data_IF_589640420223
#
_entry.id   IF_589640420223
#
_cell.length_a   1.000
_cell.length_b   1.000
_cell.length_c   1.000
_cell.angle_alpha   90.00
_cell.angle_beta   90.00
_cell.angle_gamma   90.00
#
_symmetry.space_group_name_H-M   'P 1'
#
loop_
_entity.id
_entity.type
_entity.pdbx_description
1 polymer ?
#
# COMPACT_ATOMS: atom_id res chain seq x y z
N UNK A 1 -26.87 -29.96 34.14
CA UNK A 1 -26.47 -28.54 33.18
C UNK A 1 -27.35 -29.28 31.92
N UNK A 2 -28.55 -28.17 31.57
CA UNK A 2 -29.30 -28.30 30.26
C UNK A 2 -28.73 -27.76 29.03
N UNK A 3 -28.93 -28.52 27.79
CA UNK A 3 -28.28 -28.60 26.83
C UNK A 3 -28.03 -27.42 25.93
N UNK A 4 -29.29 -26.98 26.54
CA UNK A 4 -29.63 -24.96 26.05
C UNK A 4 -28.74 -24.62 26.49
N UNK A 5 -27.78 -24.46 27.29
CA UNK A 5 -26.87 -23.50 28.17
C UNK A 5 -25.58 -24.00 27.77
N UNK A 6 -25.54 -24.90 27.61
CA UNK A 6 -24.10 -25.48 26.63
C UNK A 6 -24.07 -24.80 25.50
N UNK A 7 -25.33 -24.94 24.29
CA UNK A 7 -25.54 -24.20 23.19
C UNK A 7 -24.96 -22.59 23.26
N UNK A 8 -25.50 -22.25 24.15
CA UNK A 8 -25.74 -20.85 24.51
C UNK A 8 -24.20 -19.80 25.13
N UNK A 9 -23.53 -21.09 25.79
CA UNK A 9 -21.80 -20.62 25.78
C UNK A 9 -21.64 -21.32 24.65
N UNK A 10 -21.22 -22.07 23.95
CA UNK A 10 -20.61 -22.32 23.13
C UNK A 10 -20.81 -20.93 21.83
N UNK A 11 -22.30 -20.38 21.49
CA UNK A 11 -22.34 -19.44 20.80
C UNK A 11 -21.72 -18.21 20.98
N UNK A 12 -21.32 -17.73 23.21
CA UNK A 12 -20.77 -16.83 23.29
C UNK A 12 -19.84 -16.78 23.34
N UNK A 13 -18.94 -18.24 23.61
CA UNK A 13 -17.61 -18.48 23.14
C UNK A 13 -17.04 -17.57 21.61
N UNK A 14 -18.17 -18.48 20.56
CA UNK A 14 -18.08 -17.75 19.53
C UNK A 14 -17.66 -16.39 19.39
N UNK A 15 -18.79 -15.88 19.85
CA UNK A 15 -18.90 -14.28 19.57
C UNK A 15 -17.71 -13.58 20.49
N UNK A 16 -16.71 -14.08 21.91
CA UNK A 16 -15.85 -13.59 21.93
C UNK A 16 -14.52 -13.65 21.53
N UNK A 17 -14.75 -15.11 20.91
CA UNK A 17 -13.32 -15.10 20.10
C UNK A 17 -13.10 -14.41 18.69
N UNK A 18 -13.84 -13.37 18.61
CA UNK A 18 -13.68 -11.99 17.30
C UNK A 18 -12.72 -10.79 17.75
N UNK A 19 -12.34 -10.87 18.87
CA UNK A 19 -10.84 -10.02 19.56
C UNK A 19 -9.68 -10.72 19.61
N UNK A 20 -9.07 -11.75 19.25
CA UNK A 20 -8.00 -11.82 18.42
C UNK A 20 -7.23 -11.25 17.41
N UNK A 21 -6.54 -9.94 17.51
CA UNK A 21 -5.94 -9.86 16.36
C UNK A 21 -5.13 -10.69 15.65
N UNK A 22 -5.83 -11.34 14.57
CA UNK A 22 -5.74 -12.48 13.86
C UNK A 22 -4.76 -11.66 12.70
N UNK A 23 -3.62 -12.09 12.94
CA UNK A 23 -2.61 -11.85 11.67
C UNK A 23 -3.26 -12.11 10.43
N UNK A 24 -3.61 -11.74 9.44
CA UNK A 24 -4.21 -12.77 8.70
C UNK A 24 -2.73 -13.00 8.04
N UNK A 25 -2.60 -13.86 8.08
CA UNK A 25 -0.65 -14.76 7.88
C UNK A 25 -1.18 -14.29 6.11
N UNK A 26 -1.67 -13.95 5.11
CA UNK A 26 -1.55 -13.54 3.84
C UNK A 26 -0.97 -11.94 4.04
N UNK A 27 -0.90 -11.00 5.04
CA UNK A 27 -1.23 -9.68 4.75
C UNK A 27 0.44 -9.49 5.50
N UNK A 28 1.22 -8.58 4.48
CA UNK A 28 3.11 -8.40 5.10
C UNK A 28 2.75 -6.63 5.28
N UNK A 29 3.11 -6.90 6.65
CA UNK A 29 3.27 -5.55 7.16
C UNK A 29 4.81 -4.52 6.29
N UNK A 30 4.18 -3.90 5.54
CA UNK A 30 5.16 -3.14 4.81
C UNK A 30 6.12 -2.17 5.69
N UNK A 31 5.20 -1.19 6.74
CA UNK A 31 5.38 -0.45 7.38
C UNK A 31 4.61 0.08 8.70
N UNK A 32 4.13 1.11 9.05
CA UNK A 32 3.49 0.96 10.77
C UNK A 32 2.03 1.03 10.35
N UNK A 33 1.55 1.55 9.11
CA UNK A 33 0.28 2.12 8.67
C UNK A 33 -0.08 0.87 7.60
N UNK A 34 1.12 0.47 7.03
CA UNK A 34 0.72 -0.10 5.13
C UNK A 34 1.09 -1.48 5.40
N UNK A 35 -0.07 -2.24 5.14
CA UNK A 35 -0.19 -3.54 5.32
C UNK A 35 -0.72 -4.31 3.76
N UNK A 36 0.01 -5.53 2.84
CA UNK A 36 -0.34 -5.19 1.64
C UNK A 36 -0.66 -6.99 2.07
N UNK A 37 -1.47 -7.85 0.88
CA UNK A 37 -1.30 -8.70 0.73
C UNK A 37 -0.14 -9.64 0.06
N UNK A 38 0.26 -10.63 1.00
CA UNK A 38 1.64 -11.05 -0.05
C UNK A 38 1.20 -11.49 -1.55
N UNK A 39 0.42 -12.20 -1.96
CA UNK A 39 -0.42 -12.45 -3.64
C UNK A 39 0.36 -11.17 -4.48
N UNK A 40 -0.24 -10.24 -3.58
CA UNK A 40 -0.11 -8.56 -4.27
C UNK A 40 1.03 -8.22 -4.17
N UNK A 41 1.94 -8.36 -3.40
CA UNK A 41 3.41 -8.08 -3.18
C UNK A 41 4.67 -8.71 -3.86
N UNK A 42 4.14 -10.22 -4.69
CA UNK A 42 4.51 -11.18 -5.08
C UNK A 42 4.59 -10.51 -6.85
N UNK A 43 3.57 -9.63 -7.10
CA UNK A 43 3.64 -9.12 -8.59
C UNK A 43 4.80 -8.08 -8.50
N UNK A 44 5.38 -7.62 -7.40
CA UNK A 44 6.43 -6.47 -7.46
C UNK A 44 8.07 -6.97 -8.02
N UNK A 45 8.51 -6.67 -8.96
CA UNK A 45 9.75 -6.93 -9.43
C UNK A 45 10.67 -6.85 -8.53
N UNK A 46 11.09 -8.37 -8.01
CA UNK A 46 12.54 -7.65 -6.83
C UNK A 46 14.15 -7.43 -7.37
N UNK A 47 13.70 -7.25 -8.83
CA UNK A 47 15.03 -7.26 -9.63
C UNK A 47 16.11 -5.61 -9.47
N UNK A 48 15.46 -4.78 -8.85
CA UNK A 48 15.81 -3.53 -8.55
C UNK A 48 15.19 -2.49 -8.14
N UNK A 49 15.34 -1.79 -7.00
CA UNK A 49 14.76 -0.87 -6.32
C UNK A 49 13.98 -0.41 -7.09
N UNK A 50 14.39 0.38 -8.42
CA UNK A 50 13.57 1.35 -8.92
C UNK A 50 11.84 0.96 -9.60
N UNK A 51 12.25 -0.37 -10.49
CA UNK A 51 11.13 -1.32 -10.61
C UNK A 51 10.34 -1.67 -9.76
N UNK A 52 10.68 -2.23 -8.42
CA UNK A 52 9.87 -2.45 -7.15
C UNK A 52 8.82 -1.48 -6.78
N UNK A 53 9.43 -0.46 -6.47
CA UNK A 53 9.42 1.28 -6.08
C UNK A 53 7.87 1.35 -6.80
N UNK A 54 7.85 0.92 -8.21
CA UNK A 54 6.72 1.34 -8.98
C UNK A 54 5.97 0.51 -9.51
N UNK A 55 6.19 -0.86 -9.32
CA UNK A 55 5.29 -2.04 -9.03
C UNK A 55 4.51 -1.57 -7.71
N UNK A 56 4.88 -0.95 -6.62
CA UNK A 56 4.38 -1.50 -5.20
C UNK A 56 3.46 -0.04 -5.08
N UNK A 57 4.02 0.85 -5.78
CA UNK A 57 2.71 2.30 -5.72
C UNK A 57 2.00 1.59 -6.57
N UNK A 58 2.27 0.60 -7.40
CA UNK A 58 0.97 0.62 -8.63
C UNK A 58 -0.35 -0.21 -7.33
N UNK A 59 0.31 -1.65 -6.76
CA UNK A 59 -0.39 -2.33 -5.86
C UNK A 59 -0.73 -1.56 -4.66
N UNK A 60 -0.18 -0.41 -3.97
CA UNK A 60 -1.09 0.36 -2.96
C UNK A 60 -1.93 1.55 -3.47
N UNK A 61 -1.50 2.26 -4.30
CA UNK A 61 -2.46 3.66 -4.78
C UNK A 61 -2.98 3.00 -6.31
N UNK A 62 -2.78 2.18 -7.14
CA UNK A 62 -3.57 2.04 -8.17
C UNK A 62 -3.46 3.00 -9.07
N UNK A 63 -3.48 2.43 -10.52
CA UNK A 63 -2.46 3.34 -11.87
C UNK A 63 -3.38 4.88 -11.86
N UNK A 64 -4.59 4.37 -11.70
CA UNK A 64 -5.52 5.99 -11.73
C UNK A 64 -5.46 6.70 -11.11
N UNK A 65 -5.13 6.31 -9.47
CA UNK A 65 -5.20 7.64 -8.58
C UNK A 65 -3.56 8.38 -8.89
N UNK A 66 -2.22 7.29 -9.20
CA UNK A 66 -1.42 7.76 -8.94
C UNK A 66 -1.26 8.84 -10.21
N UNK A 67 -1.92 8.84 -11.40
CA UNK A 67 -1.90 9.74 -12.63
C UNK A 67 -2.53 11.08 -11.88
N UNK A 68 -3.49 10.97 -10.89
CA UNK A 68 -3.81 11.78 -10.47
C UNK A 68 -3.68 12.77 -8.95
N UNK A 69 -2.55 12.07 -8.77
CA UNK A 69 -1.87 12.14 -7.53
C UNK A 69 -0.67 12.89 -7.26
N UNK A 70 -0.44 13.81 -6.07
CA UNK A 70 1.17 14.24 -5.87
C UNK A 70 1.69 13.52 -4.33
N UNK A 71 3.04 13.63 -4.85
CA UNK A 71 3.55 13.44 -2.93
C UNK A 71 3.78 14.21 -1.75
N UNK A 72 3.39 15.64 -2.35
CA UNK A 72 3.44 16.46 -1.08
C UNK A 72 2.05 17.52 -1.63
N UNK A 73 1.81 18.76 -1.58
CA UNK A 73 0.75 19.85 -1.68
C UNK A 73 1.57 20.42 -2.39
N UNK A 74 1.39 20.94 -3.64
CA UNK A 74 1.72 21.69 -4.53
C UNK A 74 0.69 23.22 -4.95
N UNK A 75 1.25 24.40 -4.31
CA UNK A 75 0.36 25.74 -4.97
C UNK A 75 -0.14 25.68 -6.59
N UNK A 76 -0.73 25.53 -6.73
CA UNK A 76 -2.27 25.76 -8.11
C UNK A 76 -1.93 24.21 -8.86
N UNK A 77 -1.96 23.15 -8.17
CA UNK A 77 -1.91 21.49 -8.73
C UNK A 77 -3.06 21.30 -8.00
N UNK A 78 -4.31 20.91 -8.42
CA UNK A 78 -5.89 20.47 -8.19
C UNK A 78 -5.69 18.72 -8.70
N UNK A 79 -4.31 18.37 -8.14
CA UNK A 79 -4.29 17.12 -7.66
C UNK A 79 -4.17 16.80 -6.33
N UNK A 80 -4.38 15.26 -5.88
CA UNK A 80 -4.77 14.53 -4.76
C UNK A 80 -2.95 14.98 -4.31
N UNK A 81 -3.14 14.90 -2.90
CA UNK A 81 -2.44 14.17 -2.03
C UNK A 81 -1.87 13.11 -1.58
N UNK A 82 -1.35 11.96 -2.02
CA UNK A 82 -1.14 10.57 -1.37
C UNK A 82 -1.08 10.83 0.18
N UNK A 83 -1.48 10.13 0.80
CA UNK A 83 -1.33 9.50 1.86
C UNK A 83 -0.10 9.68 2.76
N UNK A 84 0.26 10.82 3.22
CA UNK A 84 1.90 10.61 4.25
C UNK A 84 2.77 9.60 4.91
N UNK A 85 1.20 8.95 5.63
CA UNK A 85 1.37 7.72 6.17
C UNK A 85 2.27 6.56 5.38
N UNK A 86 1.49 5.91 4.34
CA UNK A 86 1.86 5.35 3.42
C UNK A 86 3.15 5.26 2.46
N UNK A 87 2.94 6.82 2.11
CA UNK A 87 4.42 7.04 1.49
C UNK A 87 5.87 6.87 2.47
N UNK A 88 5.77 7.36 3.55
CA UNK A 88 6.49 7.04 4.37
C UNK A 88 7.30 5.54 4.87
N UNK A 89 6.06 4.48 4.42
CA UNK A 89 6.00 3.36 5.32
C UNK A 89 6.39 2.71 3.61
N UNK A 90 6.77 2.96 2.88
CA UNK A 90 6.87 2.62 1.32
C UNK A 90 8.57 3.25 1.17
N UNK A 91 8.72 4.45 1.12
CA UNK A 91 9.91 4.79 1.50
C UNK A 91 10.82 4.17 2.59
N UNK A 92 10.68 4.09 3.94
CA UNK A 92 11.33 3.31 4.86
C UNK A 92 11.63 1.68 4.13
N UNK A 93 10.63 1.19 4.04
CA UNK A 93 10.77 -0.16 3.36
C UNK A 93 11.75 -0.55 2.25
N UNK A 94 11.51 0.10 1.24
CA UNK A 94 12.40 0.13 0.23
C UNK A 94 13.83 0.55 0.30
N UNK A 95 14.15 1.25 1.41
CA UNK A 95 15.53 2.01 1.13
C UNK A 95 16.19 1.08 2.35
N UNK A 96 15.59 0.71 3.08
CA UNK A 96 15.66 -0.74 4.17
C UNK A 96 16.15 -2.08 3.30
N UNK A 97 15.35 -2.85 2.63
CA UNK A 97 15.13 -3.38 1.23
C UNK A 97 16.27 -4.02 0.08
N UNK A 98 16.41 -2.38 -0.06
CA UNK A 98 17.54 -2.59 -0.54
C UNK A 98 19.00 -1.82 -0.99
N UNK A 99 19.08 -1.56 0.63
CA UNK A 99 20.32 -0.69 0.80
C UNK A 99 20.29 0.91 0.20
N UNK A 100 19.49 1.79 -0.14
CA UNK A 100 19.47 2.83 -0.78
C UNK A 100 18.84 4.07 0.03
N UNK A 101 19.26 5.11 -0.48
CA UNK A 101 18.75 5.93 0.04
C UNK A 101 17.21 6.70 0.00
N UNK A 102 16.58 7.05 1.49
CA UNK A 102 15.00 7.25 0.90
C UNK A 102 14.82 8.81 -0.01
N UNK A 103 16.12 9.62 0.46
CA UNK A 103 15.85 10.68 -1.11
C UNK A 103 15.54 10.12 -2.33
N UNK A 104 16.43 8.88 -2.85
CA UNK A 104 16.25 8.44 -4.09
C UNK A 104 14.80 7.47 -4.17
N UNK A 105 14.69 6.97 -3.44
CA UNK A 105 13.16 6.11 -3.16
C UNK A 105 11.80 7.39 -3.71
N UNK A 106 12.52 8.06 -2.77
CA UNK A 106 11.85 9.55 -3.43
C UNK A 106 11.22 10.26 -4.63
N UNK A 107 12.56 10.22 -5.58
CA UNK A 107 12.84 10.69 -6.87
C UNK A 107 12.25 9.92 -7.61
N UNK A 108 12.17 8.35 -7.50
CA UNK A 108 11.50 7.04 -7.74
C UNK A 108 10.23 7.63 -7.59
N UNK A 109 9.54 7.74 -6.95
CA UNK A 109 8.08 7.69 -6.48
C UNK A 109 7.34 9.12 -7.27
N UNK A 110 8.52 10.61 -7.48
CA UNK A 110 8.20 11.20 -8.49
C UNK A 110 7.87 11.32 -9.33
N UNK A 111 8.90 10.58 -10.30
CA UNK A 111 9.10 10.21 -11.96
C UNK A 111 8.22 9.42 -11.65
N UNK A 112 7.32 8.17 -10.97
CA UNK A 112 6.13 7.20 -11.84
C UNK A 112 5.27 8.29 -11.56
N UNK A 113 4.87 8.92 -10.84
CA UNK A 113 3.50 10.15 -10.68
C UNK A 113 3.62 10.75 -11.89
N UNK A 114 4.85 11.52 -12.17
CA UNK A 114 4.63 12.21 -13.63
C UNK A 114 4.75 11.55 -14.49
N UNK A 115 4.85 10.05 -14.82
CA UNK A 115 4.92 9.27 -16.00
C UNK A 115 3.63 8.68 -16.60
N UNK A 116 2.91 8.79 -14.71
CA UNK A 116 1.14 7.98 -15.01
C UNK A 116 0.54 9.08 -15.12
N UNK A 117 0.56 11.00 -14.89
CA UNK A 117 0.38 11.64 -15.37
C UNK A 117 0.63 12.05 -16.62
N UNK A 118 1.05 11.14 -17.16
CA UNK A 118 1.88 11.56 -18.86
C UNK A 118 0.99 10.79 -19.52
N UNK A 119 1.31 9.56 -19.54
CA UNK A 119 0.12 8.34 -20.03
C UNK A 119 -1.27 8.75 -20.27
N UNK A 120 -2.13 9.49 -19.10
CA UNK A 120 -3.24 9.65 -18.99
C UNK A 120 -3.65 10.81 -20.60
N UNK A 121 -2.40 11.94 -19.83
CA UNK A 121 -2.74 13.15 -20.90
C UNK A 121 -2.93 12.28 -22.96
N UNK A 122 -2.00 11.47 -23.07
CA UNK A 122 -1.89 10.63 -24.64
C UNK A 122 -3.34 9.93 -24.74
N UNK A 123 -3.56 8.93 -23.65
CA UNK A 123 -4.59 8.45 -24.08
C UNK A 123 -5.99 9.28 -24.52
N UNK A 124 -6.33 10.32 -23.82
CA UNK A 124 -7.31 11.37 -24.26
C UNK A 124 -6.99 11.80 -25.54
N UNK A 125 -6.17 11.90 -26.27
CA UNK A 125 -5.84 12.12 -27.30
C UNK A 125 -5.56 11.57 -28.58
N UNK A 126 -6.20 10.38 -27.88
CA UNK A 126 -6.71 9.02 -29.33
C UNK A 126 -8.26 8.96 -29.64
#
# INVERSE_FOLDING_TARGET
MKYRDLKKKYKLSKKNKEKVETENPDLVKIGQHLHIDKRRLALCRVTDFSKYTCDLMDVVFGRENLATSVLRDIKGTSKKVLDPNYVSDIQGHVACKFNVNVSLVRATMRNKLNSASKAMKCEKMQ
#
